data_IF_241901992849
#
_entry.id   IF_241901992849
#
_cell.length_a   1.000
_cell.length_b   1.000
_cell.length_c   1.000
_cell.angle_alpha   90.00
_cell.angle_beta   90.00
_cell.angle_gamma   90.00
#
_symmetry.space_group_name_H-M   'P 1'
#
loop_
_entity.id
_entity.type
_entity.pdbx_description
1 polymer ?
#
# COMPACT_ATOMS: atom_id res chain seq x y z
N UNK A 1 7.13 6.86 -4.31
CA UNK A 1 8.11 7.32 -4.29
C UNK A 1 8.31 7.70 -6.08
N UNK A 2 8.88 8.29 -6.63
CA UNK A 2 9.12 8.56 -8.09
C UNK A 2 10.41 7.15 -8.63
N UNK A 3 9.90 6.86 -9.77
CA UNK A 3 10.73 5.82 -10.27
C UNK A 3 11.08 5.69 -11.67
N UNK A 4 12.20 5.16 -12.42
CA UNK A 4 12.28 5.62 -14.51
C UNK A 4 11.47 4.44 -14.57
N UNK A 5 10.55 5.66 -15.53
CA UNK A 5 9.73 4.99 -16.49
C UNK A 5 10.55 3.56 -17.37
N UNK A 6 10.86 2.56 -17.40
CA UNK A 6 11.75 1.30 -17.63
C UNK A 6 11.12 0.05 -17.92
N UNK A 7 10.95 -0.45 -18.85
CA UNK A 7 10.55 -1.95 -19.51
C UNK A 7 11.87 -3.09 -18.85
N UNK A 8 11.11 -4.13 -18.35
CA UNK A 8 13.15 -5.26 -18.60
C UNK A 8 12.05 -6.39 -18.58
N UNK A 9 12.74 -7.52 -19.48
CA UNK A 9 12.68 -9.23 -19.23
C UNK A 9 12.94 -9.51 -17.99
N UNK A 10 12.29 -9.98 -17.47
CA UNK A 10 12.45 -11.21 -16.36
C UNK A 10 13.02 -12.59 -16.77
N UNK A 11 13.76 -13.01 -17.04
CA UNK A 11 13.51 -14.50 -17.61
C UNK A 11 13.66 -15.30 -16.57
N UNK A 12 14.06 -15.27 -15.28
CA UNK A 12 13.70 -16.44 -14.56
C UNK A 12 12.11 -16.34 -14.12
N UNK A 13 11.62 -15.34 -14.03
CA UNK A 13 9.94 -15.49 -14.09
C UNK A 13 9.27 -15.69 -15.07
N UNK A 14 10.08 -15.33 -16.28
CA UNK A 14 8.92 -15.35 -17.70
C UNK A 14 8.30 -13.97 -17.71
N UNK A 15 8.49 -12.99 -17.56
CA UNK A 15 7.53 -11.65 -16.78
C UNK A 15 8.87 -10.40 -17.49
N UNK A 16 7.51 -9.29 -18.18
CA UNK A 16 7.76 -8.03 -18.24
C UNK A 16 7.54 -7.27 -17.14
N UNK A 17 8.75 -6.54 -16.29
CA UNK A 17 8.31 -5.34 -15.53
C UNK A 17 8.70 -4.11 -16.18
N UNK A 18 8.12 -3.62 -15.15
CA UNK A 18 8.43 -2.20 -15.56
C UNK A 18 6.96 -1.12 -15.57
N UNK A 19 5.59 -2.25 -15.49
CA UNK A 19 4.14 -1.91 -15.79
C UNK A 19 3.54 -1.61 -14.37
N UNK A 20 2.58 -0.99 -14.44
CA UNK A 20 1.91 -1.09 -12.94
C UNK A 20 1.09 -2.49 -12.46
N UNK A 21 1.37 -2.50 -11.64
CA UNK A 21 1.37 -3.82 -10.31
C UNK A 21 1.03 -3.64 -9.14
N UNK A 22 -0.33 -4.31 -9.02
CA UNK A 22 -1.00 -4.47 -7.24
C UNK A 22 -1.19 -5.28 -7.06
N UNK A 23 -0.37 -6.39 -7.12
CA UNK A 23 -0.32 -7.66 -6.95
C UNK A 23 -1.37 -8.48 -7.34
N UNK A 24 -2.17 -9.25 -6.44
CA UNK A 24 -2.94 -9.62 -6.67
C UNK A 24 -4.80 -8.82 -7.45
N UNK A 25 -4.44 -7.35 -6.71
CA UNK A 25 -5.66 -6.82 -7.38
C UNK A 25 -5.38 -6.18 -8.96
N UNK A 26 -3.95 -6.68 -9.53
CA UNK A 26 -4.21 -6.93 -10.89
C UNK A 26 -3.14 -5.79 -11.42
N UNK A 27 -2.76 -6.27 -12.52
CA UNK A 27 -1.48 -5.58 -13.57
C UNK A 27 -2.49 -4.63 -15.07
N UNK A 28 -1.63 -3.83 -15.09
CA UNK A 28 -2.04 -2.82 -16.32
C UNK A 28 -0.97 -2.60 -17.30
N UNK A 29 -1.41 -1.92 -18.38
CA UNK A 29 -0.07 -1.87 -19.39
C UNK A 29 0.41 -0.82 -19.27
N UNK A 30 -0.36 0.08 -18.33
CA UNK A 30 0.83 1.52 -18.47
C UNK A 30 2.17 1.65 -17.32
N UNK A 31 3.05 1.89 -17.94
CA UNK A 31 4.55 2.18 -17.67
C UNK A 31 4.50 2.95 -16.32
N UNK A 32 5.25 1.83 -15.17
CA UNK A 32 4.82 2.58 -14.01
C UNK A 32 5.94 3.45 -13.83
N UNK A 33 5.35 4.77 -12.96
CA UNK A 33 6.48 5.57 -12.42
C UNK A 33 6.64 6.19 -11.18
N UNK A 34 5.91 5.79 -10.52
CA UNK A 34 5.61 5.39 -8.62
C UNK A 34 5.52 4.22 -8.08
N UNK A 35 6.60 3.78 -7.37
CA UNK A 35 6.32 2.62 -6.45
C UNK A 35 6.01 3.58 -5.16
N UNK A 36 4.84 2.68 -4.37
CA UNK A 36 4.07 2.44 -3.28
C UNK A 36 4.67 1.45 -2.41
N UNK A 37 5.55 1.44 -1.26
CA UNK A 37 6.28 0.83 0.39
C UNK A 37 5.29 0.60 0.85
N UNK A 38 4.86 -0.30 1.69
CA UNK A 38 3.98 -1.09 3.07
C UNK A 38 5.85 -1.23 3.95
N UNK A 39 5.41 -0.27 4.70
CA UNK A 39 6.39 -0.59 5.82
C UNK A 39 6.16 -0.98 7.02
N UNK A 40 6.23 -1.98 7.87
CA UNK A 40 5.84 -2.16 9.80
C UNK A 40 6.70 -1.46 10.27
N UNK A 41 6.67 -1.07 11.55
CA UNK A 41 7.42 -0.07 12.51
C UNK A 41 6.98 0.00 13.58
N UNK A 42 7.83 -1.07 14.30
CA UNK A 42 7.51 -1.33 15.93
C UNK A 42 7.45 0.16 16.63
N UNK A 43 6.12 -0.30 17.36
CA UNK A 43 6.14 0.92 18.29
C UNK A 43 6.61 1.23 19.66
N UNK A 44 6.99 -0.35 20.60
CA UNK A 44 8.09 -0.02 21.25
C UNK A 44 9.35 -0.74 21.59
N UNK A 45 9.46 -0.94 20.12
CA UNK A 45 11.24 -1.64 19.80
C UNK A 45 11.12 -0.85 18.61
N UNK A 46 12.74 -0.52 18.33
CA UNK A 46 12.99 -0.15 17.45
C UNK A 46 13.45 -0.62 16.43
N UNK A 47 12.10 -1.36 15.78
CA UNK A 47 12.74 -1.76 14.50
C UNK A 47 11.64 -1.20 13.32
N UNK A 48 11.88 -1.85 12.25
CA UNK A 48 11.10 -1.01 10.64
C UNK A 48 11.49 -1.95 9.78
N UNK A 49 10.66 -2.67 8.93
CA UNK A 49 10.91 -3.86 8.22
C UNK A 49 9.26 -3.36 6.31
N UNK A 50 10.24 -2.94 5.46
CA UNK A 50 9.18 -2.97 4.29
C UNK A 50 9.04 -4.57 4.16
N UNK A 51 7.86 -4.53 3.96
CA UNK A 51 7.16 -6.44 3.80
C UNK A 51 6.14 -6.15 2.51
N UNK A 52 6.21 -5.18 1.90
CA UNK A 52 5.26 -5.15 0.30
C UNK A 52 5.43 -3.45 -0.49
N UNK A 53 5.07 -4.16 -1.74
CA UNK A 53 5.39 -2.84 -2.74
C UNK A 53 4.52 -2.97 -3.35
N UNK A 54 4.07 -1.91 -4.38
CA UNK A 54 2.96 -1.88 -5.53
C UNK A 54 3.75 -0.62 -6.42
N UNK A 55 3.51 -0.88 -8.18
CA UNK A 55 3.61 -0.10 -9.11
C UNK A 55 2.44 0.67 -9.58
N UNK A 56 2.95 1.94 -10.01
CA UNK A 56 1.59 2.86 -9.99
C UNK A 56 1.81 3.82 -10.94
N UNK A 57 1.16 4.57 -12.38
CA UNK A 57 1.51 5.42 -13.31
C UNK A 57 0.50 6.49 -12.47
N UNK A 58 1.40 7.16 -11.63
CA UNK A 58 0.87 8.23 -11.14
C UNK A 58 0.14 8.05 -9.99
N UNK A 59 -1.16 8.94 -9.77
CA UNK A 59 -1.53 8.25 -7.99
C UNK A 59 -2.76 7.04 -8.56
N UNK A 60 -2.42 6.34 -7.74
CA UNK A 60 -2.94 4.88 -7.29
C UNK A 60 -4.89 5.21 -6.75
N UNK A 61 -5.74 4.53 -7.49
CA UNK A 61 -7.18 4.71 -7.56
C UNK A 61 -7.45 4.65 -5.73
N UNK A 62 -7.91 5.02 -5.06
CA UNK A 62 -9.02 5.49 -3.90
C UNK A 62 -9.25 4.01 -3.09
N UNK A 63 -10.43 3.75 -4.56
CA UNK A 63 -10.60 2.06 -4.05
C UNK A 63 -9.71 1.21 -3.79
N UNK A 64 -8.86 0.92 -4.60
CA UNK A 64 -7.53 0.47 -4.65
C UNK A 64 -6.29 0.41 -3.41
N UNK A 65 -5.91 1.27 -3.15
CA UNK A 65 -5.23 2.11 -1.89
C UNK A 65 -5.90 1.48 -0.61
N UNK A 66 -7.80 1.91 -0.58
CA UNK A 66 -8.21 1.67 0.36
C UNK A 66 -8.22 -0.46 0.66
N UNK A 67 -8.59 -1.19 -0.52
CA UNK A 67 -7.83 -2.36 -0.57
C UNK A 67 -6.52 -2.69 0.03
N UNK A 68 -5.61 -2.02 -0.75
CA UNK A 68 -4.18 -2.33 0.22
C UNK A 68 -3.56 -2.06 1.08
N UNK A 69 -4.35 -1.38 2.04
CA UNK A 69 -4.25 -1.20 3.33
C UNK A 69 -4.71 -2.00 3.65
N UNK A 70 -6.01 -2.49 3.64
CA UNK A 70 -6.97 -3.61 4.64
C UNK A 70 -6.13 -4.65 4.67
N UNK A 71 -5.54 -5.03 3.28
CA UNK A 71 -4.88 -6.45 2.74
C UNK A 71 -3.16 -6.32 3.43
N UNK A 72 -2.37 -4.84 3.82
CA UNK A 72 -1.82 -5.10 4.61
C UNK A 72 -2.03 -5.43 6.20
N UNK A 73 -2.96 -4.64 6.74
CA UNK A 73 -3.30 -5.03 8.18
C UNK A 73 -3.28 -6.52 8.52
N UNK A 74 -4.61 -7.22 7.59
CA UNK A 74 -4.26 -8.62 7.40
C UNK A 74 -2.95 -9.52 7.81
N UNK A 75 -2.70 -8.98 6.43
CA UNK A 75 -1.40 -10.05 6.44
C UNK A 75 0.07 -9.63 7.32
N UNK A 76 -0.15 -8.73 8.17
CA UNK A 76 0.14 -8.72 9.53
C UNK A 76 0.07 -8.93 11.01
N UNK A 77 -1.41 -9.17 11.08
CA UNK A 77 -2.34 -9.75 11.74
C UNK A 77 -2.38 -11.31 11.58
N UNK A 78 -1.96 -11.89 10.88
CA UNK A 78 -2.12 -13.52 10.58
C UNK A 78 -0.51 -13.82 11.10
N UNK A 79 0.69 -12.66 11.08
CA UNK A 79 2.13 -13.16 11.71
C UNK A 79 1.93 -12.56 13.76
N UNK A 80 1.00 -12.38 14.26
CA UNK A 80 0.32 -11.86 15.11
C UNK A 80 0.85 -10.69 15.28
N UNK A 81 1.22 -9.55 14.35
CA UNK A 81 1.17 -7.90 14.47
C UNK A 81 0.16 -7.37 15.08
N UNK A 82 -0.04 -7.11 15.99
CA UNK A 82 -1.24 -6.07 16.29
C UNK A 82 -1.12 -4.68 15.31
N UNK A 83 -1.60 -4.26 14.21
CA UNK A 83 -1.60 -3.19 13.63
C UNK A 83 -2.46 -2.00 14.43
N UNK A 84 -1.53 -1.21 15.56
CA UNK A 84 -2.44 0.40 16.60
C UNK A 84 -2.39 1.73 15.84
N UNK A 85 -1.79 1.61 14.57
CA UNK A 85 -1.98 2.73 13.83
C UNK A 85 -1.58 2.46 12.40
N UNK A 86 -2.02 3.65 11.42
CA UNK A 86 -1.35 3.72 9.74
C UNK A 86 -0.79 4.83 9.55
N UNK A 87 0.05 5.24 9.05
CA UNK A 87 0.69 6.33 8.74
C UNK A 87 0.65 6.65 7.32
N UNK A 88 0.68 7.61 6.62
CA UNK A 88 0.45 8.06 5.05
C UNK A 88 0.51 9.24 5.36
N UNK A 89 1.52 10.16 3.98
CA UNK A 89 1.47 11.24 3.89
C UNK A 89 0.48 12.26 3.92
N UNK A 90 -0.02 13.37 3.54
CA UNK A 90 -1.36 14.46 3.21
C UNK A 90 -1.52 13.86 2.20
N UNK A 91 -1.55 12.77 1.16
CA UNK A 91 -1.54 13.45 -0.48
C UNK A 91 -2.94 13.14 -0.63
N UNK A 92 -3.61 14.09 -1.44
CA UNK A 92 -5.27 14.13 -1.71
C UNK A 92 -6.07 12.75 -1.95
N UNK A 93 -5.50 11.61 -2.59
CA UNK A 93 -6.10 10.18 -2.63
C UNK A 93 -5.89 9.94 -0.93
N UNK A 94 -4.58 9.78 -0.28
CA UNK A 94 -4.78 9.17 1.04
C UNK A 94 -5.91 9.64 2.23
N UNK A 95 -5.97 11.27 1.80
CA UNK A 95 -7.30 12.11 2.57
C UNK A 95 -8.19 11.63 2.27
N UNK A 96 -9.02 11.28 0.78
CA UNK A 96 -9.93 10.63 0.39
C UNK A 96 -10.66 8.91 1.05
N UNK A 97 -9.10 8.22 1.45
CA UNK A 97 -9.07 7.06 1.81
C UNK A 97 -9.37 6.69 3.46
N UNK A 98 -8.58 7.91 3.93
CA UNK A 98 -8.93 8.02 5.47
C UNK A 98 -10.53 8.35 5.70
N UNK A 99 -11.43 9.22 4.99
CA UNK A 99 -12.51 9.92 4.71
C UNK A 99 -13.67 8.66 4.32
N UNK A 100 -12.84 7.99 3.45
CA UNK A 100 -13.70 6.60 2.94
C UNK A 100 -13.81 5.62 3.94
N UNK A 101 -12.80 5.42 4.99
CA UNK A 101 -12.70 4.51 6.06
C UNK A 101 -13.53 5.33 7.08
N UNK A 102 -14.06 6.30 7.25
CA UNK A 102 -15.02 7.00 8.33
C UNK A 102 -13.88 7.58 9.03
N UNK A 103 -12.60 8.15 8.96
CA UNK A 103 -12.32 8.68 9.86
C UNK A 103 -12.20 9.88 9.83
N UNK A 104 -12.68 11.21 11.09
CA UNK A 104 -12.75 12.40 10.77
C UNK A 104 -12.25 12.83 12.50
N UNK A 105 -12.15 13.87 12.56
CA UNK A 105 -11.37 14.96 13.49
C UNK A 105 -12.25 14.41 15.21
N UNK A 106 -13.58 14.07 14.96
CA UNK A 106 -14.41 13.92 15.80
C UNK A 106 -13.94 12.13 16.29
N UNK A 107 -13.91 11.60 15.12
CA UNK A 107 -13.51 9.90 15.30
C UNK A 107 -12.01 9.66 14.43
N UNK A 108 -10.84 9.96 14.98
CA UNK A 108 -9.71 9.83 14.85
C UNK A 108 -8.73 8.43 14.60
N UNK A 109 -9.88 7.53 14.40
CA UNK A 109 -9.62 6.13 13.83
C UNK A 109 -10.95 5.50 13.37
N UNK A 110 -10.27 4.14 12.76
CA UNK A 110 -11.26 3.53 11.80
C UNK A 110 -11.27 1.59 12.71
N UNK A 111 -12.40 1.01 12.64
CA UNK A 111 -12.32 -0.19 13.60
C UNK A 111 -11.77 -1.38 11.88
N UNK A 112 -11.06 -2.53 12.45
CA UNK A 112 -10.87 -3.30 11.91
C UNK A 112 -10.95 -4.78 12.48
N UNK A 113 -11.54 -5.79 12.08
CA UNK A 113 -12.64 -6.72 12.62
C UNK A 113 -12.67 -6.53 14.18
N UNK A 114 -12.91 -5.71 14.50
CA UNK A 114 -13.60 -5.29 15.84
C UNK A 114 -13.05 -4.95 17.00
N UNK A 115 -11.65 -4.79 16.14
CA UNK A 115 -10.60 -4.15 17.59
C UNK A 115 -10.02 -2.67 16.89
#
# INVERSE_FOLDING_TARGET
MSIKEAVCYDPKHDVVRGFEDYAHLGRSRYIANHAGVFMARGLTANWKQPFGFVFSRGTVKDVLLKQLILIAIIELEQISLCVKAVICDQGSIKITVTKSLGVSSATPYFMHNGT
#
